data_IF_392748081483
#
_entry.id   IF_392748081483
#
_cell.length_a   1.000
_cell.length_b   1.000
_cell.length_c   1.000
_cell.angle_alpha   90.00
_cell.angle_beta   90.00
_cell.angle_gamma   90.00
#
_symmetry.space_group_name_H-M   'P 1'
#
loop_
_entity.id
_entity.type
_entity.pdbx_description
1 polymer ?
#
# COMPACT_ATOMS: atom_id res chain seq x y z
N UNK A 1 13.08 8.11 -24.61
CA UNK A 1 12.37 6.72 -24.94
C UNK A 1 11.17 6.71 -23.94
N UNK A 2 12.04 6.44 -22.52
CA UNK A 2 11.20 6.47 -21.12
C UNK A 2 10.43 7.55 -21.03
N UNK A 3 10.64 9.06 -21.06
CA UNK A 3 9.81 10.11 -21.21
C UNK A 3 8.51 9.89 -22.10
N UNK A 4 8.76 9.01 -23.22
CA UNK A 4 7.20 8.69 -24.51
C UNK A 4 6.83 7.25 -23.38
N UNK A 5 7.23 6.59 -22.35
CA UNK A 5 6.16 5.96 -21.77
C UNK A 5 5.59 6.27 -20.64
N UNK A 6 6.45 7.30 -20.12
CA UNK A 6 6.08 8.74 -19.25
C UNK A 6 4.72 9.16 -19.47
N UNK A 7 4.81 9.77 -20.55
CA UNK A 7 4.03 10.77 -21.39
C UNK A 7 2.68 9.64 -21.65
N UNK A 8 2.66 8.95 -22.19
CA UNK A 8 1.94 7.72 -22.78
C UNK A 8 0.92 7.29 -21.17
N UNK A 9 1.09 7.32 -20.52
CA UNK A 9 0.82 6.63 -19.18
C UNK A 9 0.18 8.10 -18.70
N UNK A 10 0.58 9.63 -18.45
CA UNK A 10 0.09 10.52 -18.43
C UNK A 10 -1.06 10.42 -19.05
N UNK A 11 -1.11 10.30 -20.18
CA UNK A 11 -2.33 10.64 -21.12
C UNK A 11 -3.52 9.73 -21.21
N UNK A 12 -3.16 8.41 -20.65
CA UNK A 12 -4.61 7.27 -20.32
C UNK A 12 -4.97 7.97 -19.08
N UNK A 13 -4.74 9.18 -18.22
CA UNK A 13 -5.74 9.92 -16.68
C UNK A 13 -5.08 9.17 -15.83
N UNK A 14 -3.80 7.94 -15.56
CA UNK A 14 -3.73 7.52 -14.54
C UNK A 14 -3.39 8.58 -13.31
N UNK A 15 -3.25 8.10 -12.08
CA UNK A 15 -2.63 9.25 -10.94
C UNK A 15 -1.27 9.28 -11.36
N UNK A 16 -0.32 10.25 -11.01
CA UNK A 16 0.86 10.22 -10.42
C UNK A 16 1.54 9.44 -10.07
N UNK A 17 0.77 8.84 -8.90
CA UNK A 17 1.64 7.51 -8.46
C UNK A 17 1.53 6.14 -8.89
N UNK A 18 0.88 5.99 -9.84
CA UNK A 18 0.63 5.17 -10.94
C UNK A 18 1.67 5.37 -11.64
N UNK A 19 1.68 6.24 -12.55
CA UNK A 19 2.74 7.01 -13.52
C UNK A 19 4.10 6.56 -13.19
N UNK A 20 4.45 6.86 -11.82
CA UNK A 20 5.75 6.63 -11.46
C UNK A 20 6.21 5.13 -11.05
N UNK A 21 5.48 4.26 -10.98
CA UNK A 21 5.56 2.88 -10.98
C UNK A 21 6.57 2.21 -12.10
N UNK A 22 5.88 2.54 -13.16
CA UNK A 22 6.16 2.07 -14.63
C UNK A 22 7.44 2.28 -14.86
N UNK A 23 8.48 3.84 -14.71
CA UNK A 23 9.97 3.93 -14.87
C UNK A 23 10.04 3.11 -13.99
N UNK A 24 10.10 3.20 -12.59
CA UNK A 24 10.79 2.70 -11.27
C UNK A 24 11.00 0.84 -11.47
N UNK A 25 10.10 0.60 -12.01
CA UNK A 25 9.98 -1.08 -12.53
C UNK A 25 11.04 -1.16 -13.30
N UNK A 26 10.88 -0.26 -14.34
CA UNK A 26 11.96 -0.48 -15.73
C UNK A 26 13.21 -0.55 -15.01
N UNK A 27 13.52 0.64 -14.29
CA UNK A 27 14.58 0.63 -13.66
C UNK A 27 15.24 -0.52 -13.16
N UNK A 28 14.07 -0.98 -12.12
CA UNK A 28 14.84 -1.99 -11.07
C UNK A 28 15.38 -3.38 -12.34
N UNK A 29 14.21 -3.54 -13.23
CA UNK A 29 14.69 -4.68 -14.60
C UNK A 29 15.58 -4.21 -15.39
N UNK A 30 16.22 -3.00 -15.67
CA UNK A 30 17.44 -2.41 -16.27
C UNK A 30 18.78 -2.74 -15.92
N UNK A 31 18.28 -2.78 -13.95
CA UNK A 31 19.79 -2.97 -13.49
C UNK A 31 19.71 -4.41 -13.46
N UNK A 32 18.87 -5.36 -12.96
CA UNK A 32 18.66 -6.84 -12.76
C UNK A 32 19.58 -7.35 -14.34
N UNK A 33 19.17 -6.88 -15.16
CA UNK A 33 19.85 -7.27 -16.77
C UNK A 33 21.17 -6.89 -16.86
N UNK A 34 21.79 -5.94 -16.05
CA UNK A 34 22.89 -5.01 -16.22
C UNK A 34 23.84 -6.13 -14.74
N UNK A 35 23.43 -6.05 -13.43
CA UNK A 35 24.41 -6.36 -12.62
C UNK A 35 24.15 -8.40 -12.09
N UNK A 36 23.19 -8.70 -12.68
CA UNK A 36 22.81 -10.07 -12.31
C UNK A 36 23.05 -11.23 -13.62
N UNK A 37 22.39 -10.55 -14.91
CA UNK A 37 21.58 -11.29 -16.02
C UNK A 37 22.94 -10.90 -16.70
N UNK A 38 23.60 -9.87 -17.10
CA UNK A 38 24.62 -9.81 -18.12
C UNK A 38 24.23 -9.27 -19.62
N UNK A 39 22.79 -9.21 -19.80
CA UNK A 39 22.50 -8.90 -20.86
C UNK A 39 22.34 -7.99 -21.28
N UNK A 40 22.87 -6.89 -20.96
CA UNK A 40 23.50 -5.72 -20.87
C UNK A 40 24.50 -5.08 -20.45
N UNK A 41 25.91 -4.22 -20.72
CA UNK A 41 26.56 -4.05 -20.57
C UNK A 41 26.56 -2.39 -19.64
N UNK A 42 25.54 -1.56 -19.90
CA UNK A 42 25.22 -0.56 -19.14
C UNK A 42 23.85 0.03 -18.76
N UNK A 43 23.06 -0.55 -17.87
CA UNK A 43 21.50 -0.22 -17.52
C UNK A 43 21.74 1.89 -17.81
N UNK A 44 20.66 2.44 -18.69
CA UNK A 44 20.49 3.50 -18.93
C UNK A 44 20.41 4.57 -17.59
N UNK A 45 20.79 5.63 -17.70
CA UNK A 45 20.38 6.39 -16.09
C UNK A 45 19.22 7.42 -16.98
N UNK A 46 18.34 7.50 -15.98
CA UNK A 46 16.93 8.18 -15.85
C UNK A 46 16.89 9.34 -14.77
N UNK A 47 15.97 9.69 -14.58
CA UNK A 47 15.41 10.71 -13.37
C UNK A 47 14.09 10.04 -13.32
N UNK A 48 14.16 9.67 -11.87
CA UNK A 48 12.55 9.67 -11.51
C UNK A 48 11.50 10.67 -11.30
N UNK A 49 9.97 10.53 -11.82
CA UNK A 49 9.29 11.51 -11.11
C UNK A 49 9.50 11.53 -9.34
N UNK A 50 9.19 12.58 -8.83
CA UNK A 50 9.32 12.65 -7.26
C UNK A 50 8.23 12.00 -7.16
N UNK A 51 8.49 11.30 -5.97
CA UNK A 51 6.98 10.98 -4.99
C UNK A 51 5.93 12.36 -4.56
N UNK A 52 4.80 11.76 -5.31
CA UNK A 52 3.75 12.63 -4.79
C UNK A 52 3.29 12.95 -3.07
N UNK A 53 3.56 14.15 -3.16
CA UNK A 53 3.24 14.57 -1.32
C UNK A 53 2.07 14.03 -0.37
N UNK A 54 1.91 13.04 -0.04
CA UNK A 54 0.86 12.14 0.56
C UNK A 54 0.35 13.21 1.91
N UNK A 55 -0.77 13.79 1.76
CA UNK A 55 -1.39 13.84 3.18
C UNK A 55 -1.47 12.69 3.60
N UNK A 56 -0.79 12.71 4.99
CA UNK A 56 -0.71 12.04 5.76
C UNK A 56 -1.97 12.52 6.86
N UNK A 57 -2.98 12.41 7.18
CA UNK A 57 -4.61 12.21 7.66
C UNK A 57 -4.91 11.19 8.70
N UNK A 58 -4.42 11.58 10.18
CA UNK A 58 -5.18 10.79 10.72
C UNK A 58 -6.80 11.51 11.16
N UNK A 59 -7.45 10.25 12.12
CA UNK A 59 -8.66 11.01 12.91
C UNK A 59 -8.20 11.52 13.84
N UNK A 60 -8.79 12.20 14.80
CA UNK A 60 -8.63 12.98 16.70
C UNK A 60 -9.75 12.42 17.08
N UNK A 61 -9.36 12.05 18.21
CA UNK A 61 -10.53 11.12 19.03
C UNK A 61 -12.19 11.53 19.25
N UNK A 62 -12.35 12.74 18.83
CA UNK A 62 -14.01 13.03 18.58
C UNK A 62 -13.98 12.97 17.00
N UNK A 63 -13.30 12.16 16.08
CA UNK A 63 -13.98 12.53 14.78
C UNK A 63 -14.17 10.85 15.04
N UNK A 64 -13.01 9.73 15.38
CA UNK A 64 -13.74 8.22 15.65
C UNK A 64 -14.57 8.06 16.15
N UNK A 65 -14.81 9.07 17.70
CA UNK A 65 -16.28 8.50 18.02
C UNK A 65 -17.53 9.07 17.22
N UNK A 66 -17.51 10.43 16.21
CA UNK A 66 -18.20 10.43 15.59
C UNK A 66 -18.45 9.41 14.42
N UNK A 67 -17.03 8.95 14.06
CA UNK A 67 -17.52 7.97 12.80
C UNK A 67 -18.57 6.71 13.20
N UNK A 68 -17.96 6.36 14.40
CA UNK A 68 -18.64 5.32 15.22
C UNK A 68 -20.11 5.06 15.38
N UNK A 69 -20.28 6.28 15.53
CA UNK A 69 -21.64 6.76 16.07
C UNK A 69 -22.48 6.71 14.30
N UNK A 70 -21.89 7.27 13.60
CA UNK A 70 -22.28 7.07 12.23
C UNK A 70 -22.86 5.87 11.77
N UNK A 71 -21.51 5.10 11.44
CA UNK A 71 -21.72 3.76 11.16
C UNK A 71 -23.01 2.64 11.30
N UNK A 72 -23.12 1.71 10.17
CA UNK A 72 -24.64 0.91 10.21
C UNK A 72 -23.77 -0.36 11.56
N UNK A 73 -24.01 -1.17 12.09
CA UNK A 73 -23.56 -2.05 13.35
C UNK A 73 -22.60 -2.96 12.89
N UNK A 74 -22.70 -3.67 11.40
CA UNK A 74 -22.03 -4.22 10.66
C UNK A 74 -20.39 -4.09 10.34
N UNK A 75 -20.33 -2.58 10.39
CA UNK A 75 -19.36 -1.65 10.01
C UNK A 75 -18.73 -1.28 11.37
N UNK A 76 -19.74 -1.08 12.38
CA UNK A 76 -19.26 -0.42 13.75
C UNK A 76 -17.84 -1.20 14.46
N UNK A 77 -18.86 -2.44 14.21
CA UNK A 77 -17.14 -3.61 15.26
C UNK A 77 -15.95 -3.81 14.40
N UNK A 78 -16.16 -3.58 12.79
CA UNK A 78 -14.98 -3.73 12.51
C UNK A 78 -14.46 -2.76 12.51
N UNK A 79 -14.66 -1.60 12.13
CA UNK A 79 -13.77 -0.11 12.27
C UNK A 79 -13.63 0.07 13.53
N UNK A 80 -14.37 0.23 14.90
CA UNK A 80 -13.50 0.00 16.25
C UNK A 80 -12.56 -0.70 16.61
N UNK A 81 -12.61 -2.31 16.02
CA UNK A 81 -11.44 -3.06 16.34
C UNK A 81 -10.46 -2.53 15.35
N UNK A 82 -10.24 -1.55 13.95
CA UNK A 82 -9.50 -1.00 13.04
C UNK A 82 -8.68 -0.48 13.97
N UNK A 83 -9.58 0.63 14.82
CA UNK A 83 -9.06 1.82 15.31
C UNK A 83 -8.25 1.31 16.73
N UNK A 84 -8.37 0.35 17.49
CA UNK A 84 -8.21 -0.45 18.25
C UNK A 84 -6.27 -1.15 18.49
N UNK A 85 -6.22 -1.63 16.65
CA UNK A 85 -5.46 -2.22 16.52
C UNK A 85 -4.61 -2.05 15.68
N UNK A 86 -4.75 -1.13 14.58
CA UNK A 86 -3.95 -0.67 13.88
C UNK A 86 -3.58 -1.53 12.70
N UNK A 87 -4.68 -2.57 12.59
CA UNK A 87 -4.51 -3.84 11.58
C UNK A 87 -4.78 -3.46 10.30
N UNK A 88 -4.38 -3.02 8.75
CA UNK A 88 -4.62 -3.56 7.86
C UNK A 88 -5.63 -3.99 7.45
N UNK A 89 -6.92 -3.25 6.60
CA UNK A 89 -8.34 -4.33 6.16
C UNK A 89 -8.11 -5.26 6.12
N UNK A 90 -7.01 -5.47 5.09
CA UNK A 90 -7.04 -6.87 4.61
C UNK A 90 -6.97 -8.09 5.45
N UNK A 91 -5.97 -7.46 6.97
CA UNK A 91 -5.74 -8.75 8.05
C UNK A 91 -7.07 -8.30 8.87
N UNK A 92 -7.66 -7.68 8.93
CA UNK A 92 -8.85 -7.76 9.63
C UNK A 92 -9.77 -8.51 8.90
N UNK A 93 -10.34 -8.36 7.71
CA UNK A 93 -11.38 -9.24 6.76
C UNK A 93 -10.85 -10.71 6.64
N UNK A 94 -9.93 -10.72 6.60
CA UNK A 94 -9.01 -12.33 6.79
C UNK A 94 -8.61 -12.88 7.56
N UNK A 95 -8.97 -12.21 9.33
CA UNK A 95 -8.95 -12.72 10.39
C UNK A 95 -9.41 -14.04 10.73
N UNK A 96 -8.78 -15.32 10.90
CA UNK A 96 -10.19 -16.49 11.52
C UNK A 96 -9.90 -16.85 12.94
N UNK A 97 -10.91 -17.59 13.47
CA UNK A 97 -10.79 -18.16 14.96
C UNK A 97 -9.32 -18.69 15.36
N UNK A 98 -8.36 -19.26 14.40
CA UNK A 98 -7.46 -19.83 15.49
C UNK A 98 -5.95 -19.06 15.42
N UNK A 99 -6.80 -17.30 15.07
CA UNK A 99 -5.55 -16.32 15.26
C UNK A 99 -6.12 -15.66 16.19
N UNK A 100 -7.36 -15.97 17.16
CA UNK A 100 -8.01 -14.66 18.39
C UNK A 100 -7.64 -15.84 19.31
N UNK A 101 -7.42 -15.38 19.88
CA UNK A 101 -7.18 -15.96 22.05
C UNK A 101 -8.15 -15.15 22.53
N UNK A 102 -9.61 -15.08 22.63
CA UNK A 102 -9.92 -14.22 23.77
C UNK A 102 -9.58 -14.36 24.89
N UNK A 103 -8.33 -15.29 25.48
CA UNK A 103 -8.72 -15.51 27.58
C UNK A 103 -7.12 -14.13 27.21
N UNK A 104 -6.47 -14.84 26.58
CA UNK A 104 -5.39 -13.50 26.15
C UNK A 104 -5.31 -12.10 25.71
N UNK A 105 -7.27 -11.61 25.37
CA UNK A 105 -7.29 -10.63 24.28
C UNK A 105 -5.69 -10.40 23.34
N UNK A 106 -5.47 -11.91 22.78
CA UNK A 106 -4.89 -11.86 21.66
C UNK A 106 -5.21 -11.74 20.62
N UNK A 107 -4.80 -11.23 19.43
CA UNK A 107 -5.12 -11.19 17.69
C UNK A 107 -3.72 -11.86 16.99
N UNK A 108 -3.49 -12.68 16.35
CA UNK A 108 -2.14 -12.27 15.48
C UNK A 108 -2.31 -12.85 14.12
N UNK A 109 -1.20 -12.08 13.04
CA UNK A 109 -1.07 -12.50 11.67
C UNK A 109 -0.12 -12.68 11.28
N UNK A 110 -0.39 -13.92 10.66
CA UNK A 110 0.95 -14.40 10.25
C UNK A 110 1.95 -13.62 9.50
N UNK A 111 3.22 -13.64 9.34
CA UNK A 111 3.84 -13.15 8.57
C UNK A 111 3.63 -13.04 7.04
N UNK A 112 3.34 -14.26 6.71
CA UNK A 112 2.86 -14.60 4.96
C UNK A 112 1.86 -13.84 4.79
N UNK A 113 0.98 -13.67 5.79
CA UNK A 113 -0.49 -13.25 5.48
C UNK A 113 -0.23 -11.49 5.65
N UNK A 114 0.67 -11.16 6.47
CA UNK A 114 1.15 -9.73 6.66
C UNK A 114 1.31 -8.75 4.91
N UNK A 115 0.09 -8.47 4.36
CA UNK A 115 0.69 -7.90 2.74
C UNK A 115 0.60 -6.34 3.57
#
# INVERSE_FOLDING_TARGET
MIEKVIEAKQAEGSSNGTVKRVPALMRNILRRCERDWEWIDRAPAFRLLKEPTRRIRYLTQEQAVKLLLELPTHLRDVAAFALAVGLRRANIAGLTWKQVDLRRKLAWVHPDQAK
#
